data_IF_058365665850
#
_entry.id   IF_058365665850
#
_cell.length_a   1.000
_cell.length_b   1.000
_cell.length_c   1.000
_cell.angle_alpha   90.00
_cell.angle_beta   90.00
_cell.angle_gamma   90.00
#
_symmetry.space_group_name_H-M   'P 1'
#
loop_
_entity.id
_entity.type
_entity.pdbx_description
1 polymer ?
#
# COMPACT_ATOMS: atom_id res chain seq x y z
N UNK A 1 12.87 -10.69 6.83
CA UNK A 1 12.32 -10.16 5.77
C UNK A 1 11.65 -10.26 5.07
N UNK A 2 10.17 -9.63 4.99
CA UNK A 2 9.54 -9.47 4.52
C UNK A 2 8.93 -8.53 3.49
N UNK A 3 8.33 -8.19 2.43
CA UNK A 3 7.48 -7.31 1.76
C UNK A 3 6.01 -6.95 2.07
N UNK A 4 5.88 -6.12 2.91
CA UNK A 4 4.82 -5.55 3.25
C UNK A 4 3.55 -4.67 2.39
N UNK A 5 4.23 -4.48 1.31
CA UNK A 5 3.36 -3.25 0.37
C UNK A 5 3.88 -3.07 -0.60
N UNK A 6 3.53 -2.62 -1.60
CA UNK A 6 4.00 -2.42 -2.92
C UNK A 6 2.91 -1.56 -3.93
N UNK A 7 3.65 -0.38 -4.28
CA UNK A 7 2.82 0.28 -5.11
C UNK A 7 3.65 1.56 -6.57
N UNK A 8 2.74 1.81 -7.41
CA UNK A 8 3.67 2.66 -8.24
C UNK A 8 3.83 3.75 -7.89
N UNK A 9 3.64 4.06 -7.84
CA UNK A 9 3.38 5.32 -6.79
C UNK A 9 4.17 5.75 -5.67
N UNK A 10 5.68 6.08 -6.00
CA UNK A 10 6.62 5.86 -5.26
C UNK A 10 6.16 7.07 -3.65
N UNK A 11 5.67 8.34 -4.13
CA UNK A 11 5.22 8.96 -2.61
C UNK A 11 3.77 8.18 -2.09
N UNK A 12 3.27 7.82 -2.24
CA UNK A 12 2.54 6.64 -1.16
C UNK A 12 3.52 5.88 -0.76
N UNK A 13 4.32 5.09 -1.19
CA UNK A 13 5.69 4.12 -0.38
C UNK A 13 5.98 4.93 0.31
N UNK A 14 6.52 6.01 0.32
CA UNK A 14 7.45 7.06 0.94
C UNK A 14 6.59 7.42 2.06
N UNK A 15 5.28 7.93 1.89
CA UNK A 15 4.22 7.64 3.53
C UNK A 15 3.78 7.26 4.42
N UNK A 16 3.91 5.43 3.40
CA UNK A 16 4.02 4.83 4.70
C UNK A 16 5.24 4.43 5.53
N UNK A 17 6.30 4.48 4.98
CA UNK A 17 7.38 4.29 5.09
C UNK A 17 7.67 5.57 6.73
N UNK A 18 7.06 6.41 6.37
CA UNK A 18 7.50 8.20 7.69
C UNK A 18 6.31 7.35 8.54
N UNK A 19 5.36 6.86 8.18
CA UNK A 19 4.98 6.77 9.03
C UNK A 19 5.26 4.99 10.26
N UNK A 20 5.24 4.01 9.32
CA UNK A 20 5.86 3.20 10.08
C UNK A 20 7.68 3.76 10.90
N UNK A 21 8.50 4.12 10.68
CA UNK A 21 9.83 4.98 11.31
C UNK A 21 8.98 5.18 12.01
N UNK A 22 7.60 6.69 12.56
CA UNK A 22 7.11 7.34 13.18
C UNK A 22 7.05 6.68 14.30
N UNK A 23 6.54 5.13 14.12
CA UNK A 23 5.84 4.39 15.21
C UNK A 23 7.17 3.12 15.90
N UNK A 24 8.05 3.77 15.28
CA UNK A 24 9.96 2.86 15.25
C UNK A 24 9.44 1.58 14.78
N UNK A 25 8.77 1.30 13.56
CA UNK A 25 9.35 -0.12 12.75
C UNK A 25 10.46 0.66 11.49
N UNK A 26 11.03 -0.55 12.00
CA UNK A 26 12.73 -0.48 10.71
C UNK A 26 12.16 -1.37 9.36
N UNK A 27 12.35 0.06 7.82
CA UNK A 27 11.82 -0.61 6.93
C UNK A 27 12.81 -0.18 5.87
N UNK A 28 12.94 -0.60 5.01
CA UNK A 28 13.21 -0.75 3.54
C UNK A 28 12.89 -0.38 2.10
N UNK A 29 13.03 0.54 1.28
CA UNK A 29 12.21 0.82 -0.03
C UNK A 29 13.38 -0.20 -1.02
N UNK A 30 12.19 -0.82 -1.71
CA UNK A 30 13.43 -1.53 -2.76
C UNK A 30 12.57 -1.15 -4.12
N UNK A 31 13.24 -1.03 -5.37
CA UNK A 31 12.73 -0.91 -6.03
C UNK A 31 12.94 -2.61 -7.05
N UNK A 32 11.58 -2.76 -7.87
CA UNK A 32 11.83 -4.06 -8.13
C UNK A 32 12.74 -4.21 -9.19
N UNK A 33 13.54 -4.32 -9.10
CA UNK A 33 14.60 -4.60 -10.39
C UNK A 33 14.90 -5.67 -11.19
N UNK A 34 14.33 -6.09 -12.28
CA UNK A 34 14.02 -7.26 -13.38
C UNK A 34 14.81 -8.47 -13.05
N UNK A 35 14.41 -9.68 -12.23
CA UNK A 35 15.16 -10.62 -12.06
C UNK A 35 14.66 -11.74 -13.08
N UNK A 36 15.90 -11.89 -14.14
CA UNK A 36 15.74 -13.05 -15.14
C UNK A 36 14.79 -12.47 -16.10
N UNK A 37 14.95 -11.28 -17.03
CA UNK A 37 14.68 -11.20 -18.42
C UNK A 37 13.46 -10.99 -18.70
N UNK A 38 12.24 -11.41 -17.31
CA UNK A 38 11.24 -10.76 -17.31
C UNK A 38 10.44 -9.82 -17.06
N UNK A 39 10.40 -8.30 -17.77
CA UNK A 39 10.24 -7.08 -17.11
C UNK A 39 8.16 -7.35 -16.64
N UNK A 40 7.98 -7.23 -15.72
CA UNK A 40 6.57 -7.56 -15.16
C UNK A 40 6.77 -6.24 -14.98
N UNK A 41 6.09 -5.27 -16.03
CA UNK A 41 5.70 -4.00 -15.55
C UNK A 41 6.71 -3.07 -14.51
N UNK A 42 7.85 -2.82 -14.91
CA UNK A 42 8.59 -2.50 -13.90
C UNK A 42 8.81 -0.73 -13.42
N UNK A 43 7.88 -0.50 -12.40
CA UNK A 43 8.46 0.65 -11.62
C UNK A 43 7.48 0.78 -10.07
N UNK A 44 7.25 -0.65 -9.71
CA UNK A 44 6.34 -0.75 -8.28
C UNK A 44 8.09 -0.43 -7.33
N UNK A 45 7.80 0.19 -6.41
CA UNK A 45 8.54 0.72 -5.62
C UNK A 45 7.99 -0.47 -4.36
N UNK A 46 8.74 -1.17 -3.59
CA UNK A 46 8.08 -2.01 -2.57
C UNK A 46 8.91 -1.94 -1.26
N UNK A 47 7.99 -1.93 -0.05
CA UNK A 47 8.33 -1.73 1.17
C UNK A 47 8.45 -3.35 1.72
N UNK A 48 9.43 -2.95 2.57
CA UNK A 48 10.51 -4.34 3.06
C UNK A 48 10.56 -4.25 4.61
N UNK A 49 9.92 -5.09 5.24
CA UNK A 49 9.76 -5.09 6.98
C UNK A 49 10.94 -5.33 7.57
N UNK A 50 11.87 -5.30 8.32
CA UNK A 50 12.92 -6.05 8.45
C UNK A 50 12.70 -7.38 9.17
N UNK A 51 12.07 -6.99 10.44
CA UNK A 51 11.35 -7.94 11.59
C UNK A 51 9.88 -8.51 11.60
N UNK A 52 10.20 -9.95 11.68
CA UNK A 52 8.81 -10.17 11.64
C UNK A 52 7.75 -10.43 12.44
N UNK A 53 8.79 -9.73 13.63
CA UNK A 53 7.62 -9.38 15.05
C UNK A 53 7.13 -8.16 14.69
N UNK A 54 7.56 -7.01 14.15
CA UNK A 54 7.00 -5.88 13.67
C UNK A 54 6.05 -5.98 12.75
N UNK A 55 5.93 -7.23 11.78
CA UNK A 55 4.64 -7.40 10.71
C UNK A 55 3.49 -6.96 10.77
N UNK A 56 3.22 -7.61 12.13
CA UNK A 56 1.65 -7.56 12.34
C UNK A 56 1.02 -5.70 12.56
N UNK A 57 2.16 -5.25 13.24
CA UNK A 57 2.12 -3.71 13.44
C UNK A 57 2.11 -3.01 12.46
N UNK A 58 3.00 -3.22 11.66
CA UNK A 58 3.12 -2.39 10.30
C UNK A 58 1.97 -2.81 9.40
N UNK A 59 1.35 -3.79 9.02
CA UNK A 59 0.12 -4.00 8.88
C UNK A 59 -0.93 -3.13 9.29
N UNK A 60 -1.50 -3.31 10.51
CA UNK A 60 -2.45 -2.31 11.23
C UNK A 60 -2.01 -0.56 10.90
N UNK A 61 -0.82 -0.37 11.21
CA UNK A 61 -0.82 1.10 10.34
C UNK A 61 -0.90 1.34 9.04
N UNK A 62 -0.72 0.40 8.04
CA UNK A 62 -1.87 0.36 6.50
C UNK A 62 -2.78 0.22 6.61
N UNK A 63 -3.60 -0.98 7.65
CA UNK A 63 -4.86 -0.11 7.67
C UNK A 63 -5.52 1.20 8.44
N UNK A 64 -5.17 1.81 9.65
CA UNK A 64 -4.97 3.14 10.04
C UNK A 64 -4.83 4.15 8.64
N UNK A 65 -3.72 3.71 7.88
CA UNK A 65 -3.69 4.98 6.27
C UNK A 65 -4.95 4.58 5.37
N UNK A 66 -5.55 3.67 5.80
CA UNK A 66 -6.28 3.23 4.52
C UNK A 66 -5.74 2.12 3.54
N UNK A 67 -4.80 2.21 3.61
CA UNK A 67 -3.76 1.09 2.46
C UNK A 67 -4.10 -0.19 2.29
N UNK A 68 -4.23 -0.83 1.24
CA UNK A 68 -4.17 -2.43 1.06
C UNK A 68 -6.07 -3.14 1.42
N UNK A 69 -6.98 -2.07 1.35
CA UNK A 69 -8.02 -2.35 1.42
C UNK A 69 -8.94 -1.43 0.06
N UNK A 70 -9.34 -2.34 -1.13
CA UNK A 70 -10.08 -1.28 -2.01
C UNK A 70 -10.73 -0.88 -1.79
N UNK A 71 -10.83 0.63 -1.08
CA UNK A 71 -11.68 1.96 -1.24
C UNK A 71 -12.40 1.92 -2.78
N UNK A 72 -13.44 0.66 -2.24
CA UNK A 72 -14.41 0.53 -3.43
C UNK A 72 -14.93 1.87 -3.65
N UNK A 73 -14.95 2.98 -5.05
CA UNK A 73 -15.08 4.07 -5.37
C UNK A 73 -16.47 3.75 -4.57
N UNK A 74 -17.20 4.52 -3.77
CA UNK A 74 -18.24 4.71 -3.46
C UNK A 74 -19.25 5.31 -4.44
N UNK A 75 -19.77 4.77 -5.50
CA UNK A 75 -20.49 5.10 -6.41
C UNK A 75 -21.51 6.43 -5.86
N UNK A 76 -21.41 6.92 -6.52
CA UNK A 76 -22.13 8.22 -5.60
C UNK A 76 -23.51 7.69 -6.07
N UNK A 77 -24.23 8.02 -4.81
CA UNK A 77 -25.23 7.26 -4.70
C UNK A 77 -26.33 7.88 -5.33
N UNK A 78 -26.87 7.20 -6.83
CA UNK A 78 -27.36 8.05 -7.42
C UNK A 78 -29.19 7.65 -7.17
N UNK A 79 -29.67 8.08 -6.06
CA UNK A 79 -30.70 8.33 -5.66
C UNK A 79 -31.38 9.45 -6.64
N UNK A 80 -31.84 8.82 -7.99
CA UNK A 80 -32.96 9.04 -9.04
C UNK A 80 -34.07 8.81 -7.70
N UNK A 81 -34.79 9.85 -7.60
CA UNK A 81 -36.16 10.07 -6.95
C UNK A 81 -36.61 10.63 -8.30
N UNK A 82 -37.28 9.59 -8.99
CA UNK A 82 -38.30 9.69 -10.32
C UNK A 82 -39.55 9.22 -9.92
N UNK A 83 -40.35 9.30 -9.95
CA UNK A 83 -41.70 9.39 -9.16
C UNK A 83 -42.54 9.02 -10.61
N UNK A 84 -43.17 7.56 -11.32
CA UNK A 84 -44.12 6.99 -12.24
C UNK A 84 -44.91 8.55 -12.41
N UNK A 85 -45.46 8.36 -13.54
CA UNK A 85 -46.93 8.64 -13.92
C UNK A 85 -47.82 6.86 -14.84
#
# INVERSE_FOLDING_TARGET
MEMLFYATDRAEVETVREALVGVGIVCELRQAESVEGIVINGSDTELWVQNDADWHRALMVCVELGLGFSKRPQAPDLVETGREP
#
